data_IF_229425978420
#
_entry.id   IF_229425978420
#
_cell.length_a   1.000
_cell.length_b   1.000
_cell.length_c   1.000
_cell.angle_alpha   90.00
_cell.angle_beta   90.00
_cell.angle_gamma   90.00
#
_symmetry.space_group_name_H-M   'P 1'
#
loop_
_entity.id
_entity.type
_entity.pdbx_description
1 polymer ?
#
# COMPACT_ATOMS: atom_id res chain seq x y z
N UNK A 1 10.18 -9.26 -23.62
CA UNK A 1 10.30 -7.44 -23.65
C UNK A 1 8.95 -6.68 -23.91
N UNK A 2 8.76 -6.10 -23.29
CA UNK A 2 7.53 -5.25 -23.90
C UNK A 2 8.22 -3.67 -24.20
N UNK A 3 8.42 -3.38 -25.23
CA UNK A 3 8.85 -2.30 -25.75
C UNK A 3 8.54 -0.73 -24.71
N UNK A 4 8.14 -0.59 -23.70
CA UNK A 4 8.28 -0.03 -23.29
C UNK A 4 9.53 0.27 -21.63
N UNK A 5 10.27 -0.38 -21.95
CA UNK A 5 11.14 -0.68 -20.50
C UNK A 5 12.82 -0.04 -21.76
N UNK A 6 12.07 0.66 -22.38
CA UNK A 6 13.93 1.11 -23.29
C UNK A 6 14.29 2.37 -22.34
N UNK A 7 13.86 2.93 -21.73
CA UNK A 7 14.22 4.08 -20.46
C UNK A 7 13.85 3.52 -18.94
N UNK A 8 14.36 4.15 -18.17
CA UNK A 8 14.39 4.13 -16.62
C UNK A 8 12.41 4.62 -16.34
N UNK A 9 12.61 6.26 -17.16
CA UNK A 9 11.79 6.73 -16.71
C UNK A 9 10.58 6.11 -17.60
N UNK A 10 10.22 5.53 -18.67
CA UNK A 10 9.16 5.13 -19.49
C UNK A 10 8.89 3.88 -18.42
N UNK A 11 9.77 2.88 -17.94
CA UNK A 11 9.71 2.14 -16.87
C UNK A 11 8.86 1.97 -15.62
N UNK A 12 9.26 3.22 -15.06
CA UNK A 12 8.29 3.94 -13.91
C UNK A 12 7.15 4.37 -14.20
N UNK A 13 7.15 5.22 -15.13
CA UNK A 13 5.78 5.89 -15.85
C UNK A 13 4.87 4.64 -15.91
N UNK A 14 4.69 3.34 -16.39
CA UNK A 14 4.55 2.25 -17.11
C UNK A 14 3.68 1.89 -15.37
N UNK A 15 4.70 1.19 -14.50
CA UNK A 15 4.44 0.92 -13.12
C UNK A 15 3.36 1.65 -12.77
N UNK A 16 3.67 2.93 -12.47
CA UNK A 16 2.67 3.98 -12.06
C UNK A 16 1.22 3.63 -12.41
N UNK A 17 0.97 3.61 -13.96
CA UNK A 17 -0.20 3.30 -14.82
C UNK A 17 -0.71 2.38 -14.16
N UNK A 18 0.19 1.04 -14.06
CA UNK A 18 -0.28 -0.52 -13.87
C UNK A 18 -0.59 -0.36 -12.42
N UNK A 19 0.05 0.37 -11.71
CA UNK A 19 -0.62 -0.01 -10.01
C UNK A 19 -2.70 0.37 -9.82
N UNK A 20 -3.15 0.90 -11.18
CA UNK A 20 -4.71 1.45 -10.74
C UNK A 20 -5.45 0.09 -12.06
N UNK A 21 -4.50 0.41 -13.36
CA UNK A 21 -5.52 -0.11 -13.99
C UNK A 21 -5.12 -1.94 -14.27
N UNK A 22 -4.00 -1.95 -13.61
CA UNK A 22 -3.90 -4.20 -13.32
C UNK A 22 -5.01 -4.86 -12.54
N UNK A 23 -5.84 -4.94 -12.44
CA UNK A 23 -6.59 -5.48 -11.74
C UNK A 23 -6.33 -7.33 -11.55
N UNK A 24 -5.98 -7.57 -10.28
CA UNK A 24 -6.04 -9.35 -10.54
C UNK A 24 -6.94 -10.05 -10.97
N UNK A 25 -6.67 -10.75 -12.09
CA UNK A 25 -7.86 -11.42 -12.70
C UNK A 25 -8.00 -12.73 -12.21
N UNK A 26 -8.99 -13.86 -12.37
CA UNK A 26 -9.63 -14.83 -11.94
C UNK A 26 -8.51 -16.00 -12.18
N UNK A 27 -7.81 -15.70 -13.39
CA UNK A 27 -6.84 -16.62 -13.80
C UNK A 27 -5.26 -16.20 -12.81
N UNK A 28 -5.02 -15.01 -12.45
CA UNK A 28 -4.25 -14.76 -11.71
C UNK A 28 -4.06 -15.40 -10.64
N UNK A 29 -5.56 -15.25 -9.48
CA UNK A 29 -5.54 -15.93 -8.15
C UNK A 29 -5.45 -17.04 -8.42
N UNK A 30 -5.85 -17.63 -9.27
CA UNK A 30 -5.46 -19.49 -9.28
C UNK A 30 -4.33 -19.56 -9.42
N UNK A 31 -3.49 -18.80 -10.47
CA UNK A 31 -2.22 -19.46 -10.84
C UNK A 31 -1.14 -19.06 -9.20
N UNK A 32 -1.46 -17.45 -8.47
CA UNK A 32 -1.36 -17.51 -7.27
C UNK A 32 -1.43 -18.50 -6.20
N UNK A 33 -2.57 -19.06 -5.94
CA UNK A 33 -3.33 -19.95 -5.17
C UNK A 33 -2.53 -21.64 -5.65
N UNK A 34 -2.36 -21.94 -6.65
CA UNK A 34 -1.63 -23.56 -7.24
C UNK A 34 -0.29 -23.12 -6.77
N UNK A 35 0.52 -21.77 -7.24
CA UNK A 35 2.01 -22.28 -7.03
C UNK A 35 1.80 -21.99 -5.35
N UNK A 36 1.56 -21.45 -4.31
CA UNK A 36 1.19 -21.03 -3.16
C UNK A 36 0.85 -22.88 -2.69
N UNK A 37 -0.02 -23.42 -2.98
CA UNK A 37 0.00 -24.82 -2.18
C UNK A 37 0.47 -25.77 -2.77
N UNK A 38 1.29 -25.57 -3.80
CA UNK A 38 2.42 -26.93 -4.31
C UNK A 38 3.78 -26.83 -3.16
N UNK A 39 4.10 -24.82 -3.29
CA UNK A 39 5.18 -25.26 -2.80
C UNK A 39 5.29 -25.07 -1.04
N UNK A 40 3.98 -24.78 -0.72
CA UNK A 40 4.04 -25.08 1.04
C UNK A 40 3.61 -26.16 1.42
N UNK A 41 2.80 -26.93 1.07
CA UNK A 41 1.41 -28.20 1.36
C UNK A 41 2.20 -29.17 0.37
N UNK A 42 1.36 -30.66 1.13
CA UNK A 42 1.74 -32.01 0.24
C UNK A 42 0.36 -32.20 -0.47
N UNK A 43 0.93 -32.63 -1.47
CA UNK A 43 -0.09 -32.79 -2.10
C UNK A 43 -1.30 -33.76 -0.99
N UNK A 44 -2.84 -33.44 -1.73
CA UNK A 44 -4.06 -34.32 -1.39
C UNK A 44 -4.29 -33.37 0.27
N UNK A 45 -3.87 -31.82 0.85
CA UNK A 45 -3.75 -31.72 2.03
C UNK A 45 -5.54 -30.68 1.87
N UNK A 46 -6.35 -30.37 2.33
CA UNK A 46 -7.30 -29.92 2.49
C UNK A 46 -7.44 -28.18 2.56
N UNK A 47 -6.53 -27.41 2.39
CA UNK A 47 -6.54 -26.03 2.73
C UNK A 47 -7.20 -25.29 2.33
N UNK A 48 -8.11 -24.56 3.13
CA UNK A 48 -9.11 -23.38 2.75
C UNK A 48 -7.73 -21.96 2.85
N UNK A 49 -6.87 -21.81 1.22
CA UNK A 49 -6.69 -20.79 0.59
C UNK A 49 -7.31 -19.11 1.23
N UNK A 50 -8.36 -18.86 1.10
CA UNK A 50 -9.24 -18.12 1.18
C UNK A 50 -9.29 -17.70 3.18
N UNK A 51 -9.48 -18.45 3.64
CA UNK A 51 -9.27 -18.36 5.13
C UNK A 51 -8.16 -18.14 5.51
N UNK A 52 -7.33 -18.17 5.06
CA UNK A 52 -5.46 -18.31 5.31
C UNK A 52 -5.84 -16.65 4.85
N UNK A 53 -5.77 -15.85 3.94
CA UNK A 53 -5.47 -14.68 3.40
C UNK A 53 -6.59 -13.84 3.95
N UNK A 54 -7.49 -14.20 4.73
CA UNK A 54 -8.40 -13.76 5.57
C UNK A 54 -7.51 -13.03 6.94
N UNK A 55 -7.47 -14.47 7.40
CA UNK A 55 -6.69 -14.28 8.79
C UNK A 55 -5.32 -14.02 8.52
N UNK A 56 -4.63 -13.24 7.68
CA UNK A 56 -3.35 -13.00 7.32
C UNK A 56 -3.30 -11.22 7.23
N UNK A 57 -4.79 -11.05 7.22
CA UNK A 57 -5.45 -9.90 6.05
C UNK A 57 -5.74 -9.22 8.06
N UNK A 58 -6.31 -10.22 8.82
CA UNK A 58 -7.08 -9.71 10.08
C UNK A 58 -5.51 -9.17 10.92
N UNK A 59 -4.71 -10.25 10.92
CA UNK A 59 -3.50 -9.77 12.04
C UNK A 59 -2.32 -8.90 11.28
N UNK A 60 -2.39 -8.52 10.24
CA UNK A 60 -1.93 -7.13 9.76
C UNK A 60 -2.73 -5.95 9.74
N UNK A 61 -4.10 -6.38 10.47
CA UNK A 61 -5.02 -4.90 10.79
C UNK A 61 -4.51 -4.37 12.10
N UNK A 62 -4.46 -6.13 12.92
CA UNK A 62 -4.49 -5.45 14.35
C UNK A 62 -3.09 -5.02 14.66
N UNK A 63 -2.03 -5.43 13.64
CA UNK A 63 -1.07 -4.48 13.89
C UNK A 63 -1.30 -2.75 13.92
N UNK A 64 -2.16 -2.67 12.60
CA UNK A 64 -2.16 -1.09 12.35
C UNK A 64 -3.10 -0.39 13.32
N UNK A 65 -4.14 -1.28 13.97
CA UNK A 65 -4.51 -0.67 15.46
C UNK A 65 -3.68 -0.34 16.65
N UNK A 66 -2.63 -1.33 16.47
CA UNK A 66 -1.79 -1.00 17.62
C UNK A 66 -0.63 -0.27 17.45
N UNK A 67 -1.43 0.65 18.11
CA UNK A 67 -0.54 2.68 18.08
C UNK A 67 1.00 2.20 17.83
N UNK A 68 1.81 2.46 17.77
CA UNK A 68 3.44 2.35 17.61
C UNK A 68 3.89 3.93 18.44
N UNK A 69 4.76 4.22 19.35
CA UNK A 69 4.90 5.11 19.45
C UNK A 69 5.39 6.83 17.74
N UNK A 70 6.19 6.04 17.03
CA UNK A 70 6.11 7.05 16.06
C UNK A 70 4.72 7.35 15.48
N UNK A 71 3.44 6.49 15.43
CA UNK A 71 2.15 6.61 14.74
C UNK A 71 1.42 8.01 16.06
N UNK A 72 1.77 7.41 17.56
CA UNK A 72 1.13 8.26 18.32
C UNK A 72 1.89 9.71 18.19
N UNK A 73 3.30 9.63 17.93
CA UNK A 73 4.29 11.00 18.00
C UNK A 73 3.34 11.78 16.87
N UNK A 74 2.95 11.37 15.87
CA UNK A 74 2.31 11.39 14.43
C UNK A 74 1.43 12.16 14.46
N UNK A 75 0.38 12.06 14.87
CA UNK A 75 -0.90 12.08 15.53
C UNK A 75 -0.52 13.51 16.35
N UNK A 76 0.30 13.54 17.53
CA UNK A 76 0.12 14.77 18.52
C UNK A 76 0.05 15.45 17.57
N UNK A 77 1.85 15.45 16.70
CA UNK A 77 2.15 16.60 15.59
C UNK A 77 1.43 16.94 14.68
N UNK A 78 0.22 15.92 14.30
CA UNK A 78 -1.24 16.59 13.46
C UNK A 78 -1.73 17.55 14.42
N UNK A 79 -2.41 17.12 15.36
CA UNK A 79 -2.95 17.47 16.36
C UNK A 79 -2.51 19.25 16.64
N UNK A 80 -1.03 19.41 16.84
CA UNK A 80 -1.02 20.52 16.80
C UNK A 80 -0.78 21.45 16.22
N UNK A 81 0.20 21.01 14.99
CA UNK A 81 -0.18 21.72 13.53
C UNK A 81 -1.56 21.97 12.78
N UNK A 82 -2.89 21.16 13.23
CA UNK A 82 -3.76 21.23 12.86
C UNK A 82 -4.73 23.65 13.51
N UNK A 83 -3.80 23.69 14.28
CA UNK A 83 -3.82 25.00 14.80
C UNK A 83 -3.62 26.16 13.48
N UNK A 84 -2.55 25.98 12.96
CA UNK A 84 -1.94 26.91 11.97
C UNK A 84 -2.47 26.32 10.27
N UNK A 85 -3.38 26.94 9.96
CA UNK A 85 -3.88 27.76 8.88
C UNK A 85 -4.29 26.64 7.63
N UNK A 86 -5.25 27.10 6.54
CA UNK A 86 -5.34 26.32 5.43
C UNK A 86 -4.50 24.91 4.69
N UNK A 87 -3.49 26.10 4.36
CA UNK A 87 -2.19 25.07 4.42
C UNK A 87 -1.81 23.82 4.44
N UNK A 88 -1.59 23.83 5.67
CA UNK A 88 -1.15 22.67 7.21
C UNK A 88 -2.34 21.69 6.65
N UNK A 89 -3.17 22.01 6.66
CA UNK A 89 -4.65 20.69 6.51
C UNK A 89 -4.36 20.24 5.49
N UNK A 90 -3.91 21.03 3.57
CA UNK A 90 -4.14 20.44 2.66
C UNK A 90 -2.44 19.08 2.53
N UNK A 91 -1.69 19.99 3.07
CA UNK A 91 -0.42 19.19 2.76
C UNK A 91 -0.45 17.44 3.33
N UNK A 92 -0.98 17.70 5.11
CA UNK A 92 -1.64 16.85 5.59
C UNK A 92 -2.24 15.97 4.47
N UNK A 93 -3.66 16.30 3.71
CA UNK A 93 -4.64 15.14 3.38
C UNK A 93 -3.55 14.75 2.09
N UNK A 94 -2.98 15.66 1.07
CA UNK A 94 -2.18 15.11 0.38
C UNK A 94 -1.25 14.08 0.51
N UNK A 95 -0.63 14.07 1.67
CA UNK A 95 0.84 12.76 2.13
C UNK A 95 0.40 11.76 2.34
N UNK A 96 -0.84 10.92 2.41
CA UNK A 96 -1.08 9.98 2.16
C UNK A 96 -1.14 9.27 0.87
N UNK A 97 -1.92 10.17 0.10
CA UNK A 97 -2.38 10.13 -1.68
C UNK A 97 -0.32 10.04 -2.35
N UNK A 98 0.47 11.20 -1.67
CA UNK A 98 2.01 11.18 -2.51
C UNK A 98 2.35 9.53 -1.69
N UNK A 99 2.76 9.25 -0.25
CA UNK A 99 2.82 8.12 -0.04
C UNK A 99 2.05 7.00 -0.78
N UNK A 100 1.15 6.92 -0.89
CA UNK A 100 0.61 5.17 -1.60
C UNK A 100 0.71 5.43 -3.06
N UNK A 101 1.28 6.15 -3.70
CA UNK A 101 1.30 6.61 -5.36
C UNK A 101 2.68 6.19 -4.87
N UNK A 102 3.76 6.67 -4.73
CA UNK A 102 5.05 6.52 -4.87
C UNK A 102 5.21 4.40 -4.22
N UNK A 103 4.36 4.80 -3.11
CA UNK A 103 5.08 2.91 -2.53
C UNK A 103 4.26 2.04 -3.46
N UNK A 104 3.02 2.28 -4.25
CA UNK A 104 2.56 1.31 -5.18
C UNK A 104 3.69 1.16 -6.35
N UNK A 105 3.92 2.47 -6.71
CA UNK A 105 4.80 2.71 -7.98
C UNK A 105 5.99 1.72 -7.81
N UNK A 106 6.49 1.86 -6.93
CA UNK A 106 8.06 1.57 -6.19
C UNK A 106 7.37 -0.12 -6.26
N UNK A 107 6.38 -0.95 -5.63
CA UNK A 107 6.20 -2.54 -5.35
C UNK A 107 6.05 -3.37 -7.04
N UNK A 108 5.36 -1.95 -7.84
CA UNK A 108 4.96 -2.86 -8.84
C UNK A 108 5.96 -2.37 -9.38
N UNK A 109 7.04 -1.67 -9.58
CA UNK A 109 8.38 -1.98 -10.38
C UNK A 109 9.35 -3.15 -9.85
N UNK A 110 9.59 -3.37 -8.17
CA UNK A 110 9.56 -3.96 -7.82
C UNK A 110 9.34 -5.84 -8.19
N UNK A 111 8.07 -5.88 -8.67
CA UNK A 111 7.07 -7.09 -9.00
C UNK A 111 7.92 -7.30 -10.57
N UNK A 112 8.16 -6.06 -11.27
CA UNK A 112 7.96 -6.27 -12.29
C UNK A 112 9.64 -6.98 -12.75
N UNK A 113 10.61 -6.36 -12.27
CA UNK A 113 11.74 -6.64 -11.90
C UNK A 113 12.27 -8.35 -11.41
N UNK A 114 11.66 -8.67 -10.40
CA UNK A 114 11.74 -9.85 -10.14
C UNK A 114 10.64 -10.90 -11.11
N UNK A 115 9.61 -10.56 -11.71
CA UNK A 115 9.18 -11.46 -12.45
C UNK A 115 10.31 -11.47 -13.70
N UNK A 116 11.17 -10.68 -14.28
CA UNK A 116 11.82 -10.85 -15.68
C UNK A 116 13.17 -11.63 -14.73
N UNK A 117 13.73 -11.47 -14.05
CA UNK A 117 14.76 -12.21 -13.34
C UNK A 117 13.97 -13.56 -13.67
N UNK A 118 13.05 -13.71 -12.64
CA UNK A 118 12.73 -15.69 -12.89
C UNK A 118 12.54 -16.27 -13.72
N UNK A 119 12.05 -15.39 -15.41
CA UNK A 119 11.21 -15.48 -16.28
C UNK A 119 13.62 -15.93 -16.68
N UNK A 120 14.09 -15.18 -16.65
CA UNK A 120 15.62 -15.30 -17.52
C UNK A 120 16.16 -16.79 -16.57
N UNK A 121 15.83 -16.56 -15.61
CA UNK A 121 16.64 -17.77 -14.43
C UNK A 121 15.86 -19.11 -15.03
N UNK A 122 14.79 -19.26 -15.03
CA UNK A 122 13.91 -20.44 -15.73
C UNK A 122 13.92 -20.98 -16.80
N UNK A 123 14.33 -20.05 -17.72
CA UNK A 123 14.80 -20.55 -18.95
C UNK A 123 15.96 -21.21 -19.01
N UNK A 124 16.80 -20.51 -17.66
CA UNK A 124 18.03 -20.88 -17.95
C UNK A 124 18.07 -22.61 -17.07
N UNK A 125 17.72 -23.10 -16.37
CA UNK A 125 17.74 -23.96 -15.00
C UNK A 125 16.36 -25.14 -14.86
N UNK A 126 16.34 -25.63 -15.84
CA UNK A 126 15.18 -26.97 -15.43
C UNK A 126 15.43 -27.54 -14.50
N UNK A 127 14.94 -26.59 -13.02
CA UNK A 127 14.54 -27.70 -11.79
C UNK A 127 14.38 -26.62 -10.65
N UNK A 128 13.29 -26.97 -10.28
CA UNK A 128 12.61 -26.29 -8.72
C UNK A 128 12.53 -24.66 -8.48
N UNK A 129 10.88 -24.25 -8.68
CA UNK A 129 10.61 -23.06 -8.50
C UNK A 129 11.52 -22.61 -7.27
N UNK A 130 12.59 -22.20 -6.92
CA UNK A 130 12.84 -21.32 -6.15
C UNK A 130 12.64 -20.17 -5.95
N UNK A 131 11.62 -19.76 -5.73
CA UNK A 131 11.69 -17.74 -5.90
C UNK A 131 12.45 -17.41 -5.05
N UNK A 132 13.21 -17.09 -5.45
CA UNK A 132 14.58 -16.06 -4.01
C UNK A 132 13.91 -14.80 -4.86
N UNK A 133 13.11 -14.48 -3.83
CA UNK A 133 12.66 -12.86 -3.07
C UNK A 133 13.93 -11.88 -2.79
N UNK A 134 14.96 -11.28 -3.81
CA UNK A 134 15.43 -10.39 -3.16
C UNK A 134 15.43 -9.08 -2.68
N UNK A 135 15.73 -8.76 -1.64
CA UNK A 135 15.47 -7.08 -1.08
C UNK A 135 16.78 -6.23 -1.42
N UNK A 136 17.12 -6.59 -2.43
CA UNK A 136 18.34 -5.36 -3.09
C UNK A 136 17.24 -4.74 -4.29
N UNK A 137 15.90 -4.59 -4.45
CA UNK A 137 14.99 -3.69 -4.90
C UNK A 137 14.59 -3.26 -3.95
N UNK A 138 14.17 -2.74 -3.07
CA UNK A 138 13.82 -2.31 -2.06
C UNK A 138 14.46 -1.14 -1.93
N UNK A 139 13.98 0.01 -1.28
CA UNK A 139 14.17 1.52 -0.92
C UNK A 139 15.45 0.81 0.19
N UNK A 140 16.32 0.99 0.47
CA UNK A 140 17.85 1.38 0.69
C UNK A 140 18.08 -0.52 1.51
N UNK A 141 17.63 -1.19 0.65
CA UNK A 141 17.06 -2.92 0.89
C UNK A 141 16.98 -3.34 1.85
N UNK A 142 15.78 -2.70 2.57
CA UNK A 142 15.09 -2.81 3.73
C UNK A 142 13.39 -2.42 3.69
N UNK A 143 13.26 -3.85 3.34
CA UNK A 143 11.11 -3.75 2.96
C UNK A 143 10.40 -3.41 4.44
N UNK A 144 11.13 -3.59 4.83
CA UNK A 144 10.75 -2.90 6.58
C UNK A 144 10.35 -1.46 6.26
N UNK A 145 10.94 -0.82 5.91
CA UNK A 145 10.71 0.76 5.73
C UNK A 145 9.12 1.11 4.84
N UNK A 146 9.46 0.23 3.88
CA UNK A 146 8.06 0.36 2.87
C UNK A 146 6.75 -0.31 3.41
N UNK A 147 6.90 -1.42 4.12
CA UNK A 147 5.86 -1.82 5.29
C UNK A 147 5.64 -0.39 6.53
N UNK A 148 6.23 0.33 7.38
CA UNK A 148 6.14 1.06 7.62
C UNK A 148 5.86 2.57 6.82
N UNK A 149 5.73 2.92 5.66
CA UNK A 149 4.88 3.68 5.16
C UNK A 149 3.67 3.08 5.04
N UNK A 150 3.49 1.84 4.80
CA UNK A 150 2.27 1.24 4.62
C UNK A 150 1.43 1.77 5.81
N UNK A 151 2.22 1.38 6.97
CA UNK A 151 1.06 1.53 8.23
C UNK A 151 0.91 3.30 8.50
N UNK A 152 1.62 4.11 8.17
CA UNK A 152 1.62 5.12 8.49
C UNK A 152 0.58 5.81 7.39
N UNK A 153 0.60 5.56 6.71
CA UNK A 153 -0.40 5.81 5.48
C UNK A 153 -1.61 5.70 6.08
N UNK A 154 -2.38 4.36 6.46
CA UNK A 154 -3.22 3.90 6.90
C UNK A 154 -3.57 4.09 8.41
N UNK A 155 -2.38 4.63 9.00
CA UNK A 155 -3.43 5.42 10.08
C UNK A 155 -3.46 6.97 10.27
N UNK A 156 -2.70 7.20 9.34
CA UNK A 156 -3.28 8.60 8.90
C UNK A 156 -4.39 8.84 8.29
N UNK A 157 -4.97 7.98 7.04
CA UNK A 157 -6.08 8.21 6.56
C UNK A 157 -6.95 7.53 7.85
N UNK A 158 -7.06 7.09 8.25
CA UNK A 158 -7.99 6.40 9.38
C UNK A 158 -8.20 7.35 10.30
N UNK A 159 -7.04 8.03 10.82
CA UNK A 159 -7.36 9.39 11.91
C UNK A 159 -7.65 10.11 11.33
N UNK A 160 -7.35 10.65 9.97
CA UNK A 160 -8.48 11.99 8.84
C UNK A 160 -9.65 11.67 9.35
N UNK A 161 -10.10 10.45 8.82
CA UNK A 161 -11.60 10.22 8.74
C UNK A 161 -12.40 10.47 10.19
N UNK A 162 -11.46 9.38 11.24
CA UNK A 162 -12.20 9.62 13.13
C UNK A 162 -12.30 10.90 13.13
N UNK A 163 -11.19 11.70 13.08
CA UNK A 163 -11.56 13.32 13.26
C UNK A 163 -12.09 14.03 12.90
N UNK A 164 -12.32 13.63 11.43
CA UNK A 164 -13.51 14.48 10.60
C UNK A 164 -14.79 14.19 11.36
N UNK A 165 -15.30 12.66 11.46
CA UNK A 165 -16.22 11.96 12.10
C UNK A 165 -16.17 12.74 13.68
N UNK A 166 -15.40 12.77 14.50
CA UNK A 166 -15.50 13.67 15.72
C UNK A 166 -16.03 15.17 15.73
N UNK A 167 -15.10 15.80 14.81
CA UNK A 167 -15.59 17.31 14.39
C UNK A 167 -17.22 17.33 13.98
N UNK A 168 -17.44 16.48 12.53
CA UNK A 168 -19.04 16.15 12.60
C UNK A 168 -19.58 16.32 13.90
N UNK A 169 -19.42 15.21 14.63
CA UNK A 169 -20.42 14.34 15.65
C UNK A 169 -20.63 15.99 16.53
N UNK A 170 -19.23 16.90 17.21
CA UNK A 170 -19.38 17.79 18.30
C UNK A 170 -19.61 18.91 17.85
N UNK A 171 -19.52 19.88 16.52
CA UNK A 171 -19.53 20.95 16.07
C UNK A 171 -20.73 20.86 15.29
N UNK A 172 -21.10 20.07 14.58
CA UNK A 172 -21.52 19.50 13.24
C UNK A 172 -21.04 20.34 12.02
N UNK A 173 -21.90 20.47 10.53
CA UNK A 173 -21.23 20.43 9.21
C UNK A 173 -20.95 22.04 9.36
N UNK A 174 -21.90 22.89 9.76
CA UNK A 174 -21.91 24.62 9.86
C UNK A 174 -21.05 25.16 11.18
N UNK A 175 -19.92 24.35 11.71
CA UNK A 175 -19.19 25.08 12.14
C UNK A 175 -17.58 25.79 11.13
N UNK A 176 -17.09 26.66 11.97
CA UNK A 176 -16.02 27.23 11.39
C UNK A 176 -14.60 26.14 11.27
N UNK A 177 -15.19 25.07 11.68
CA UNK A 177 -13.96 23.69 11.25
C UNK A 177 -13.92 23.59 9.75
N UNK A 178 -15.54 23.03 9.46
CA UNK A 178 -15.91 23.42 7.99
C UNK A 178 -16.32 24.57 7.07
N UNK A 179 -15.63 25.41 7.04
CA UNK A 179 -15.53 27.19 6.94
C UNK A 179 -15.77 26.63 5.26
N UNK A 180 -15.32 25.60 4.41
CA UNK A 180 -16.15 25.23 3.14
C UNK A 180 -16.09 23.72 2.94
N UNK A 181 -17.22 23.92 2.67
CA UNK A 181 -17.90 22.24 2.26
C UNK A 181 -17.26 21.51 1.48
N UNK A 182 -16.64 22.02 0.14
CA UNK A 182 -15.66 22.07 -0.72
C UNK A 182 -14.62 21.45 -0.62
N UNK A 183 -13.69 22.35 0.26
CA UNK A 183 -12.52 21.78 0.70
C UNK A 183 -12.59 20.70 1.86
N UNK A 184 -13.83 20.25 2.21
CA UNK A 184 -13.81 19.42 3.32
C UNK A 184 -14.29 17.85 2.74
N UNK A 185 -14.81 18.15 1.30
CA UNK A 185 -15.55 17.16 0.27
C UNK A 185 -14.16 16.61 -0.19
N UNK A 186 -12.94 17.58 -0.71
CA UNK A 186 -12.47 17.33 -1.56
C UNK A 186 -11.26 16.71 -0.57
N UNK A 187 -10.79 17.08 0.96
CA UNK A 187 -10.17 16.31 1.65
C UNK A 187 -10.26 14.59 1.60
N UNK A 188 -12.30 14.46 1.99
CA UNK A 188 -12.14 13.12 2.17
C UNK A 188 -12.38 12.11 1.27
N UNK A 189 -12.54 13.07 -0.31
CA UNK A 189 -12.22 12.17 -1.67
C UNK A 189 -10.72 11.74 -1.91
N UNK A 190 -10.12 12.90 -1.21
CA UNK A 190 -8.57 12.33 -1.60
C UNK A 190 -8.05 11.14 -0.19
N UNK A 191 -8.17 11.71 0.79
CA UNK A 191 -8.31 10.45 2.26
C UNK A 191 -8.42 9.17 2.00
#
# INVERSE_FOLDING_TARGET
>A
MNVLNKTPASFYISNFFRQFFRSVRRADYCALRHSFVNVHLAPGSKFDFQKYIKRSLEDDFKVIVGISPPLWASALIFLLLNVSGLHTMLWISIMPVVTILSVGTKLQGIICRMAIDITERHAVIQGIPLVQVSDSYFWFSRPTFVLFLIHFTLFQNGFQIIYFLWILYEYGMDSCFNDSKEFVFARLCLG
#
